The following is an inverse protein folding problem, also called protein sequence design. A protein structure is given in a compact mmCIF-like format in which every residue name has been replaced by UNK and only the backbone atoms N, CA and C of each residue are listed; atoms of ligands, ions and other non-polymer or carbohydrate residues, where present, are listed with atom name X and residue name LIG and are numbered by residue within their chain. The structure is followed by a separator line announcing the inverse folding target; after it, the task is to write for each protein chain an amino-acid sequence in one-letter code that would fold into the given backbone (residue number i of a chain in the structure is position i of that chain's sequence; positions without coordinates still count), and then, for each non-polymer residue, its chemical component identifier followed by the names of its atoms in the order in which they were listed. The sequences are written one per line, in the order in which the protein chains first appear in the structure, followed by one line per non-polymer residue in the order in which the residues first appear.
data_IF_644825336896
#
_entry.id   IF_644825336896
#
_cell.length_a   1.000
_cell.length_b   1.000
_cell.length_c   1.000
_cell.angle_alpha   90.00
_cell.angle_beta   90.00
_cell.angle_gamma   90.00
#
_symmetry.space_group_name_H-M   'P 1'
#
loop_
_entity.id
_entity.type
_entity.pdbx_description
1 polymer ?
#
# COMPACT_ATOMS: atom_id res chain seq x y z
N UNK A 1 -31.54 -39.82 14.47
CA UNK A 1 -30.80 -39.50 13.29
C UNK A 1 -30.52 -38.16 12.82
N UNK A 2 -30.28 -37.62 13.00
CA UNK A 2 -30.26 -35.65 12.92
C UNK A 2 -29.54 -36.10 11.24
N UNK A 3 -30.08 -35.54 10.31
CA UNK A 3 -29.36 -35.65 9.51
C UNK A 3 -28.74 -34.72 8.49
N UNK A 4 -27.61 -34.56 8.86
CA UNK A 4 -26.61 -33.71 8.15
C UNK A 4 -27.09 -33.04 6.88
N UNK A 5 -26.98 -31.47 6.78
CA UNK A 5 -28.04 -30.46 5.86
C UNK A 5 -26.70 -31.38 5.01
N UNK A 6 -27.51 -31.76 3.57
CA UNK A 6 -26.65 -31.64 2.25
C UNK A 6 -24.99 -30.82 2.04
N UNK A 7 -24.36 -30.70 1.72
CA UNK A 7 -22.80 -30.00 1.29
C UNK A 7 -24.07 -29.20 0.41
N UNK A 8 -23.44 -27.54 1.10
CA UNK A 8 -24.50 -26.55 -0.05
C UNK A 8 -23.85 -26.51 -1.21
N UNK A 9 -24.91 -26.71 -2.39
CA UNK A 9 -24.25 -26.35 -3.42
C UNK A 9 -22.66 -25.87 -4.03
N UNK A 10 -22.21 -26.31 -4.41
CA UNK A 10 -20.65 -25.32 -4.75
C UNK A 10 -21.01 -24.44 -5.38
N UNK A 11 -21.01 -23.22 -4.81
CA UNK A 11 -20.79 -21.79 -5.45
C UNK A 11 -19.65 -21.82 -5.97
N UNK A 12 -19.77 -21.28 -7.16
CA UNK A 12 -18.62 -21.42 -8.06
C UNK A 12 -17.90 -20.04 -7.86
N UNK A 13 -17.54 -20.27 -6.19
CA UNK A 13 -16.75 -18.85 -6.06
C UNK A 13 -15.27 -19.83 -6.56
N UNK A 14 -15.16 -18.59 -7.47
CA UNK A 14 -13.42 -18.74 -8.31
C UNK A 14 -12.25 -19.02 -7.28
N UNK A 15 -11.52 -19.99 -7.24
CA UNK A 15 -10.65 -20.08 -6.13
C UNK A 15 -9.58 -18.89 -6.26
N UNK A 16 -9.55 -18.15 -5.81
CA UNK A 16 -8.77 -16.49 -5.63
C UNK A 16 -7.13 -17.07 -5.07
N UNK A 17 -6.80 -17.12 -6.40
CA UNK A 17 -5.12 -17.54 -6.12
C UNK A 17 -4.27 -16.15 -6.03
N UNK A 18 -3.36 -16.21 -5.13
CA UNK A 18 -2.19 -15.48 -4.59
C UNK A 18 -1.58 -14.26 -5.13
N UNK A 19 -1.43 -13.42 -5.25
CA UNK A 19 -1.17 -12.36 -6.41
C UNK A 19 0.66 -12.21 -6.37
N UNK A 20 1.24 -12.64 -6.35
CA UNK A 20 2.56 -12.33 -6.53
C UNK A 20 2.54 -10.67 -6.23
N UNK A 21 3.35 -10.18 -5.27
CA UNK A 21 3.94 -8.66 -5.50
C UNK A 21 5.26 -8.13 -5.64
N UNK A 22 5.76 -9.53 -5.32
CA UNK A 22 7.74 -9.42 -5.49
C UNK A 22 8.15 -8.31 -6.41
N UNK A 23 7.99 -8.80 -7.62
CA UNK A 23 8.63 -8.30 -9.24
C UNK A 23 8.16 -6.81 -9.06
N UNK A 24 6.40 -6.28 -8.79
CA UNK A 24 6.19 -5.18 -8.72
C UNK A 24 6.85 -4.55 -7.58
N UNK A 25 7.19 -5.11 -6.01
CA UNK A 25 8.15 -4.69 -5.47
C UNK A 25 9.36 -3.74 -5.53
N UNK A 26 9.88 -4.66 -6.70
CA UNK A 26 11.03 -4.54 -7.26
C UNK A 26 10.97 -3.40 -8.33
N UNK A 27 10.38 -3.25 -9.17
CA UNK A 27 9.88 -2.12 -10.15
C UNK A 27 9.40 -0.95 -9.11
N UNK A 28 8.92 -1.04 -7.93
CA UNK A 28 8.70 -0.09 -7.65
C UNK A 28 9.79 1.10 -6.70
N UNK A 29 10.61 0.02 -5.93
CA UNK A 29 12.02 0.13 -5.07
C UNK A 29 12.77 1.50 -6.40
N UNK A 30 12.67 0.65 -7.62
CA UNK A 30 13.44 1.53 -8.51
C UNK A 30 12.53 2.57 -9.09
N UNK A 31 11.76 2.65 -9.89
CA UNK A 31 10.94 3.99 -10.09
C UNK A 31 11.04 5.11 -8.66
N UNK A 32 10.58 4.49 -7.70
CA UNK A 32 10.73 5.95 -6.47
C UNK A 32 12.12 5.88 -6.17
N UNK A 33 13.25 5.43 -6.77
CA UNK A 33 14.64 5.96 -6.24
C UNK A 33 14.62 6.74 -7.87
N UNK A 34 14.54 6.56 -8.75
CA UNK A 34 14.58 7.15 -9.94
C UNK A 34 14.07 8.79 -9.87
N UNK A 35 12.35 8.76 -8.88
CA UNK A 35 11.65 9.59 -8.44
C UNK A 35 11.95 10.62 -7.63
N UNK A 36 13.21 10.19 -6.57
CA UNK A 36 13.80 10.52 -5.65
C UNK A 36 14.71 11.64 -6.09
N UNK A 37 15.50 10.97 -7.33
CA UNK A 37 16.56 12.04 -8.17
C UNK A 37 16.53 12.29 -8.71
N UNK A 38 15.21 12.22 -9.50
CA UNK A 38 14.50 13.02 -10.30
C UNK A 38 14.29 14.71 -9.46
N UNK A 39 13.30 14.34 -8.39
CA UNK A 39 12.81 15.57 -6.98
C UNK A 39 14.42 16.46 -6.94
N UNK A 40 14.98 15.41 -6.12
CA UNK A 40 16.20 16.37 -6.23
C UNK A 40 16.94 17.27 -7.48
N UNK A 41 16.94 16.53 -8.47
CA UNK A 41 17.94 17.05 -9.64
C UNK A 41 16.45 18.18 -10.33
N UNK A 42 15.63 18.25 -10.04
CA UNK A 42 14.68 19.18 -10.33
C UNK A 42 14.39 20.56 -9.19
N UNK A 43 14.71 20.04 -8.21
CA UNK A 43 15.34 21.09 -6.80
C UNK A 43 16.22 22.09 -7.24
N UNK A 44 18.02 20.69 -7.58
CA UNK A 44 18.86 21.73 -7.74
C UNK A 44 18.70 22.71 -9.27
N UNK A 45 17.84 22.26 -10.32
CA UNK A 45 17.72 23.38 -11.45
C UNK A 45 16.51 24.50 -11.01
N UNK A 46 15.68 24.75 -9.71
CA UNK A 46 15.06 25.48 -9.17
C UNK A 46 16.01 27.03 -8.49
N UNK A 47 17.19 26.03 -7.79
CA UNK A 47 18.34 26.70 -7.18
C UNK A 47 19.25 27.02 -8.40
N UNK A 48 19.78 26.68 -9.31
CA UNK A 48 20.42 27.38 -10.10
C UNK A 48 19.47 28.54 -10.51
N UNK A 49 18.36 28.50 -11.19
CA UNK A 49 17.43 29.62 -11.77
C UNK A 49 17.37 30.92 -10.78
N UNK A 50 17.41 30.09 -9.38
CA UNK A 50 17.20 31.34 -8.46
C UNK A 50 18.34 32.30 -7.91
N UNK A 51 19.53 31.94 -8.30
CA UNK A 51 21.19 32.22 -8.52
C UNK A 51 20.79 32.85 -9.53
N UNK A 52 20.53 32.57 -11.02
CA UNK A 52 20.47 33.20 -11.94
C UNK A 52 19.96 34.43 -12.00
N UNK A 53 18.76 34.47 -11.71
CA UNK A 53 18.03 35.25 -11.54
C UNK A 53 18.63 36.94 -10.26
N UNK A 54 19.49 36.17 -9.41
CA UNK A 54 20.22 37.26 -8.81
C UNK A 54 21.31 38.08 -9.47
N UNK A 55 22.61 37.07 -10.56
CA UNK A 55 23.22 37.40 -11.64
C UNK A 55 22.38 38.07 -12.16
N UNK A 56 21.85 38.38 -12.47
CA UNK A 56 21.10 38.77 -13.66
C UNK A 56 20.70 40.23 -13.35
N UNK A 57 20.18 40.37 -12.35
CA UNK A 57 19.80 41.78 -11.63
C UNK A 57 20.83 42.60 -10.88
N UNK A 58 22.36 41.82 -10.96
CA UNK A 58 23.42 42.38 -10.51
C UNK A 58 24.67 43.08 -11.68
N UNK A 59 23.44 42.39 -13.03
CA UNK A 59 24.49 42.50 -14.54
C UNK A 59 25.62 41.51 -14.72
N UNK A 60 25.60 40.68 -13.66
CA UNK A 60 26.39 39.72 -13.67
C UNK A 60 26.27 38.00 -14.67
N UNK A 61 25.09 38.37 -15.47
CA UNK A 61 24.75 37.07 -16.26
C UNK A 61 24.03 37.96 -17.66
N UNK A 62 23.56 37.32 -18.84
CA UNK A 62 22.83 37.46 -19.42
C UNK A 62 21.48 36.71 -19.33
N UNK A 63 20.68 37.63 -20.27
CA UNK A 63 19.07 37.25 -20.43
C UNK A 63 19.45 35.80 -21.41
N UNK A 64 20.07 35.22 -21.99
CA UNK A 64 20.20 33.92 -22.39
C UNK A 64 20.62 32.97 -21.47
N UNK A 65 21.42 33.25 -20.49
CA UNK A 65 21.68 32.51 -19.31
C UNK A 65 20.59 31.91 -18.43
N UNK A 66 20.07 33.50 -18.05
CA UNK A 66 18.28 32.70 -17.42
C UNK A 66 17.78 32.15 -18.09
N UNK A 67 17.71 32.45 -19.71
CA UNK A 67 16.50 31.68 -20.29
C UNK A 67 16.90 30.17 -20.61
N UNK A 68 18.61 29.60 -20.21
CA UNK A 68 18.70 28.51 -20.08
C UNK A 68 18.31 27.83 -18.60
N UNK A 69 18.60 28.33 -17.79
CA UNK A 69 18.16 27.92 -16.53
C UNK A 69 16.58 27.80 -16.27
N UNK A 70 15.34 28.96 -16.97
CA UNK A 70 14.11 28.35 -17.02
C UNK A 70 14.21 26.94 -17.40
N UNK A 71 14.61 26.58 -19.22
CA UNK A 71 14.52 25.74 -19.87
C UNK A 71 15.13 24.82 -19.18
N UNK A 72 16.20 24.27 -18.44
CA UNK A 72 16.25 23.45 -17.67
C UNK A 72 15.48 22.91 -16.54
N UNK A 73 15.10 23.90 -15.50
CA UNK A 73 13.54 23.68 -14.84
C UNK A 73 12.27 22.30 -15.61
N UNK A 74 11.79 23.31 -16.65
CA UNK A 74 10.93 22.19 -17.12
C UNK A 74 11.47 21.58 -17.88
N UNK A 75 12.65 21.20 -18.70
CA UNK A 75 13.10 20.23 -19.03
C UNK A 75 13.17 18.96 -18.19
N UNK A 76 13.56 19.20 -16.63
CA UNK A 76 13.75 18.44 -15.30
C UNK A 76 12.14 17.96 -14.86
N UNK A 77 11.32 19.05 -14.73
CA UNK A 77 9.99 18.65 -14.22
C UNK A 77 9.24 18.13 -15.51
N UNK A 78 9.27 18.10 -16.82
CA UNK A 78 8.87 17.41 -17.73
C UNK A 78 8.90 15.77 -17.84
N UNK A 79 10.21 15.74 -17.57
CA UNK A 79 11.15 14.35 -17.52
C UNK A 79 10.67 13.43 -16.07
N UNK A 80 10.55 14.44 -15.17
CA UNK A 80 9.79 13.73 -13.92
C UNK A 80 8.66 13.18 -13.79
N UNK A 81 7.81 14.53 -14.33
CA UNK A 81 6.33 14.17 -14.94
C UNK A 81 5.74 12.58 -15.25
N UNK A 82 6.79 12.23 -16.16
CA UNK A 82 6.13 11.17 -17.15
C UNK A 82 6.77 9.47 -15.97
N UNK A 83 7.82 9.93 -15.15
CA UNK A 83 8.49 9.11 -14.63
C UNK A 83 7.58 8.32 -13.52
N UNK A 84 7.00 9.88 -12.76
CA UNK A 84 6.19 9.85 -11.60
C UNK A 84 4.50 9.09 -12.02
N UNK A 85 4.50 9.64 -13.26
CA UNK A 85 3.09 8.94 -13.94
C UNK A 85 3.46 7.44 -13.95
N UNK A 86 4.23 6.79 -14.48
CA UNK A 86 4.71 5.59 -14.28
C UNK A 86 4.53 4.84 -13.29
N UNK A 87 5.32 5.62 -12.39
CA UNK A 87 5.41 4.98 -11.00
C UNK A 87 4.04 5.07 -9.97
N UNK A 88 3.07 6.19 -10.55
CA UNK A 88 1.68 5.91 -9.81
C UNK A 88 0.95 4.89 -10.61
N UNK A 89 0.85 4.51 -11.73
CA UNK A 89 0.18 3.15 -12.63
C UNK A 89 1.09 2.26 -11.56
N UNK A 90 2.52 2.24 -11.50
CA UNK A 90 3.00 0.63 -10.90
C UNK A 90 2.25 0.08 -9.44
N UNK A 91 2.51 1.34 -8.87
CA UNK A 91 1.90 1.72 -7.50
C UNK A 91 0.37 1.43 -7.09
N UNK A 92 -0.43 1.87 -7.79
CA UNK A 92 -2.05 1.76 -8.05
C UNK A 92 -2.02 0.26 -8.07
N UNK A 93 -1.30 -0.81 -8.94
CA UNK A 93 -1.53 -1.87 -9.60
C UNK A 93 -1.15 -2.35 -8.01
N UNK A 94 -0.03 -2.33 -7.60
CA UNK A 94 0.79 -3.04 -6.06
C UNK A 94 -0.40 -2.97 -5.01
N UNK A 95 -0.86 -1.73 -4.73
CA UNK A 95 -1.69 -1.40 -4.04
C UNK A 95 -3.00 -2.37 -4.38
N UNK A 96 -3.84 -2.41 -4.96
CA UNK A 96 -4.70 -3.05 -5.36
C UNK A 96 -4.13 -4.86 -5.41
N UNK A 97 -3.10 -4.96 -5.66
CA UNK A 97 -2.89 -6.56 -5.39
C UNK A 97 -2.73 -6.77 -3.92
N UNK A 98 -2.00 -5.99 -3.44
CA UNK A 98 -1.93 -6.24 -1.25
C UNK A 98 -3.40 -6.12 -0.78
N UNK A 99 -4.44 -5.40 -1.35
CA UNK A 99 -5.50 -5.64 -1.22
C UNK A 99 -6.19 -6.45 -1.14
N UNK A 100 -6.06 -7.31 -2.29
CA UNK A 100 -6.90 -8.61 -2.93
C UNK A 100 -5.72 -9.96 -1.91
N UNK A 101 -4.61 -9.61 -2.01
CA UNK A 101 -4.10 -10.69 -0.71
C UNK A 101 -4.70 -10.37 0.92
N UNK A 102 -4.84 -9.47 1.13
CA UNK A 102 -5.14 -9.06 2.45
C UNK A 102 -6.64 -9.72 2.68
N UNK A 103 -7.38 -9.90 1.65
CA UNK A 103 -8.62 -10.92 1.63
C UNK A 103 -8.55 -12.00 1.27
N UNK A 104 -7.04 -12.68 0.61
CA UNK A 104 -6.94 -14.12 0.55
C UNK A 104 -6.35 -14.93 2.34
N UNK A 105 -5.32 -13.88 2.76
CA UNK A 105 -4.99 -13.91 4.11
C UNK A 105 -6.38 -14.22 5.56
N UNK A 106 -7.74 -14.18 4.72
CA UNK A 106 -8.44 -13.87 5.68
C UNK A 106 -8.88 -12.94 6.80
N UNK A 107 -8.07 -11.80 6.32
CA UNK A 107 -8.88 -10.54 7.18
C UNK A 107 -10.36 -10.17 6.68
N UNK A 108 -11.18 -9.88 7.57
CA UNK A 108 -12.64 -10.13 7.67
C UNK A 108 -12.91 -8.47 7.77
N UNK A 109 -13.83 -7.94 6.58
CA UNK A 109 -14.48 -6.51 6.97
C UNK A 109 -13.01 -5.73 6.51
N UNK A 110 -12.49 -5.43 5.76
CA UNK A 110 -11.87 -4.41 5.54
C UNK A 110 -12.54 -3.17 5.81
N UNK A 111 -12.11 -1.94 6.11
CA UNK A 111 -12.86 -0.62 5.79
C UNK A 111 -13.01 -0.28 4.30
N UNK A 112 -12.38 -0.68 3.57
CA UNK A 112 -12.70 -0.35 2.20
C UNK A 112 -12.23 -1.55 1.32
N UNK A 113 -12.86 -1.83 0.24
CA UNK A 113 -12.92 -2.90 -0.98
C UNK A 113 -11.95 -3.02 -1.20
N UNK A 114 -11.01 -3.39 -2.18
CA UNK A 114 -10.22 -3.32 -2.86
C UNK A 114 -10.14 -2.81 -4.54
N UNK A 115 -10.79 -2.34 -4.85
CA UNK A 115 -11.63 -0.93 -5.41
C UNK A 115 -11.36 0.07 -5.18
N UNK A 116 -11.32 0.76 -4.09
CA UNK A 116 -10.97 1.85 -3.23
C UNK A 116 -9.46 2.23 -3.52
N UNK A 117 -8.48 0.81 -3.06
CA UNK A 117 -7.41 1.15 -3.62
C UNK A 117 -6.57 2.02 -4.88
N UNK A 118 -7.76 1.90 -5.93
CA UNK A 118 -7.57 2.82 -7.33
C UNK A 118 -8.98 3.72 -7.35
N UNK A 119 -9.99 3.72 -6.93
CA UNK A 119 -10.64 5.20 -6.38
C UNK A 119 -10.71 6.05 -5.96
N UNK A 120 -9.74 5.47 -4.86
CA UNK A 120 -9.61 6.53 -3.80
C UNK A 120 -8.59 7.80 -4.20
N UNK A 121 -7.70 7.60 -5.27
CA UNK A 121 -6.78 8.72 -5.44
C UNK A 121 -7.51 9.67 -6.82
N UNK A 122 -8.67 8.97 -7.48
CA UNK A 122 -8.88 10.05 -8.27
C UNK A 122 -10.51 10.55 -7.47
N UNK A 123 -10.62 10.92 -6.18
CA UNK A 123 -11.71 11.33 -6.00
C UNK A 123 -11.26 12.69 -5.17
N UNK A 124 -11.39 13.72 -5.48
CA UNK A 124 -11.22 14.81 -4.98
C UNK A 124 -11.56 14.91 -2.85
N UNK A 125 -10.64 15.14 -2.41
CA UNK A 125 -10.84 15.02 -0.52
C UNK A 125 -10.95 13.76 -0.02
N UNK A 126 -11.49 12.84 -0.90
CA UNK A 126 -10.95 11.25 -0.50
C UNK A 126 -9.68 11.02 -0.84
N UNK A 127 -8.80 11.73 -1.60
CA UNK A 127 -7.51 11.31 -2.20
C UNK A 127 -6.83 11.50 -1.23
N UNK A 128 -7.25 12.67 0.16
CA UNK A 128 -6.42 12.72 1.49
C UNK A 128 -6.44 11.51 2.51
N UNK A 129 -7.73 11.26 2.56
CA UNK A 129 -7.89 10.34 3.13
C UNK A 129 -8.02 8.77 3.34
N UNK A 130 -8.87 8.03 2.29
CA UNK A 130 -8.64 7.00 2.02
C UNK A 130 -7.07 6.31 1.59
N UNK A 131 -6.23 7.10 0.63
CA UNK A 131 -5.33 5.87 0.59
C UNK A 131 -4.28 5.90 1.76
N UNK A 132 -4.67 6.59 2.90
CA UNK A 132 -3.71 6.72 4.15
C UNK A 132 -4.35 5.58 4.88
N UNK A 133 -5.82 5.48 4.74
CA UNK A 133 -6.26 4.34 6.09
C UNK A 133 -6.26 2.83 5.22
N UNK A 134 -6.35 2.89 3.93
CA UNK A 134 -5.52 1.57 3.04
C UNK A 134 -4.47 1.48 3.08
N UNK A 135 -3.31 2.32 3.63
CA UNK A 135 -2.37 1.77 4.05
C UNK A 135 -2.01 1.41 5.87
N UNK A 136 -2.70 1.74 6.17
CA UNK A 136 -2.72 0.99 7.29
C UNK A 136 -3.16 -0.21 7.67
N UNK A 137 -4.70 -0.03 6.88
CA UNK A 137 -4.99 -2.01 6.66
C UNK A 137 -4.42 -2.76 5.93
N UNK A 138 -3.62 -2.39 5.03
CA UNK A 138 -2.55 -3.28 4.51
C UNK A 138 -1.67 -3.34 5.27
N UNK A 139 -0.72 -2.72 6.12
CA UNK A 139 0.10 -3.16 7.12
C UNK A 139 -0.45 -3.82 8.17
N UNK A 140 -1.45 -3.55 8.69
CA UNK A 140 -2.24 -4.11 9.95
C UNK A 140 -2.73 -5.50 9.60
N UNK A 141 -3.15 -5.81 8.04
CA UNK A 141 -3.18 -7.04 7.90
C UNK A 141 -2.74 -7.85 7.45
N UNK A 142 -1.08 -7.20 7.61
CA UNK A 142 0.11 -8.01 6.97
C UNK A 142 0.67 -8.88 7.86
N UNK A 143 0.01 -8.35 9.08
CA UNK A 143 0.90 -9.18 10.12
C UNK A 143 1.13 -10.77 10.45
N UNK A 144 2.34 -11.56 10.57
CA UNK A 144 2.13 -12.55 9.92
C UNK A 144 1.61 -13.42 11.39
N UNK A 145 2.25 -12.60 12.36
CA UNK A 145 1.76 -13.26 14.10
C UNK A 145 -0.01 -12.78 14.07
N UNK A 146 -0.84 -12.74 13.37
CA UNK A 146 -2.54 -12.47 13.86
C UNK A 146 -2.42 -13.90 13.04
N UNK A 147 -3.39 -14.50 14.74
CA UNK A 147 -4.13 -15.42 14.39
C UNK A 147 -5.63 -15.20 14.78
N UNK A 148 -6.55 -14.44 15.18
CA UNK A 148 -7.29 -13.58 14.94
C UNK A 148 -7.72 -12.73 13.56
N UNK A 149 -8.49 -13.17 12.89
CA UNK A 149 -9.00 -12.83 11.37
C UNK A 149 -10.05 -11.60 11.76
N UNK A 150 -10.81 -11.74 12.81
CA UNK A 150 -11.84 -10.64 13.09
C UNK A 150 -11.31 -9.29 13.84
N UNK A 151 -10.00 -9.50 14.86
CA UNK A 151 -9.70 -7.81 15.52
C UNK A 151 -8.29 -7.73 15.03
N UNK A 152 -7.81 -7.56 13.73
CA UNK A 152 -6.49 -7.69 13.06
C UNK A 152 -6.20 -5.93 13.15
N UNK A 153 -7.50 -5.20 12.77
CA UNK A 153 -7.80 -3.63 12.74
C UNK A 153 -7.24 -3.00 13.86
N UNK A 154 -7.61 -3.35 14.87
CA UNK A 154 -6.88 -2.75 16.83
C UNK A 154 -5.57 -2.89 16.54
N UNK A 155 -4.74 -3.35 15.88
CA UNK A 155 -2.86 -3.64 15.71
C UNK A 155 -2.40 -1.81 15.39
N UNK A 156 -0.96 -1.82 16.22
CA UNK A 156 -0.69 -0.80 16.14
C UNK A 156 -0.25 -0.22 15.01
N UNK A 157 -0.64 1.05 14.48
CA UNK A 157 -0.45 1.74 13.44
C UNK A 157 1.45 2.07 12.91
N UNK A 158 1.79 1.92 12.44
CA UNK A 158 2.94 1.94 12.07
C UNK A 158 3.21 3.56 11.48
N UNK A 159 3.84 4.34 12.02
CA UNK A 159 4.17 5.66 11.95
C UNK A 159 4.53 6.32 10.63
N UNK A 160 5.38 4.72 10.07
CA UNK A 160 6.40 5.47 9.16
C UNK A 160 5.26 5.95 7.57
N UNK A 161 4.19 5.30 7.81
CA UNK A 161 3.16 4.97 7.06
C UNK A 161 2.57 6.68 6.64
N UNK A 162 2.10 7.37 8.20
CA UNK A 162 2.17 8.24 8.13
C UNK A 162 3.61 9.47 8.10
N UNK A 163 4.58 9.50 8.02
CA UNK A 163 5.50 10.57 7.71
C UNK A 163 5.63 10.37 6.79
N UNK A 164 5.15 9.38 5.70
CA UNK A 164 5.33 9.18 3.96
C UNK A 164 3.86 10.28 3.61
N UNK A 165 3.20 9.86 4.33
CA UNK A 165 1.56 10.37 3.60
C UNK A 165 1.86 12.18 4.08
N UNK A 166 2.49 12.30 4.90
CA UNK A 166 2.47 13.86 5.59
C UNK A 166 3.71 14.55 4.31
N UNK A 167 4.50 13.84 4.17
CA UNK A 167 5.55 14.38 3.28
C UNK A 167 4.83 14.49 1.92
N UNK A 168 4.07 13.86 1.77
CA UNK A 168 3.80 13.10 0.35
C UNK A 168 2.60 14.96 -0.30
N UNK A 169 1.70 14.56 0.87
CA UNK A 169 0.54 15.74 0.74
C UNK A 169 1.15 17.34 0.70
N UNK A 170 2.34 17.62 1.63
CA UNK A 170 2.78 19.00 1.76
C UNK A 170 3.33 19.13 0.89
N UNK A 171 4.14 18.04 0.16
CA UNK A 171 4.38 18.54 -1.20
C UNK A 171 3.93 18.82 -2.61
N UNK A 172 2.63 18.40 -2.42
CA UNK A 172 1.90 18.55 -3.58
C UNK A 172 1.08 20.26 -2.72
N UNK A 173 0.58 20.62 -1.65
CA UNK A 173 0.34 21.67 -1.10
C UNK A 173 1.11 22.56 -1.17
N UNK A 174 2.70 22.87 -0.73
CA UNK A 174 3.33 23.28 -1.49
C UNK A 174 3.40 23.77 -2.85
N UNK A 175 3.25 22.85 -3.57
CA UNK A 175 3.66 23.06 -5.08
C UNK A 175 1.96 23.30 -5.31
N UNK A 176 1.43 23.62 -5.28
CA UNK A 176 -0.05 24.06 -5.44
C UNK A 176 0.16 26.10 -4.92
N UNK A 177 0.89 25.99 -4.15
CA UNK A 177 0.89 27.61 -3.50
C UNK A 177 1.78 28.26 -4.76
N UNK A 178 2.47 27.84 -5.53
CA UNK A 178 3.10 28.87 -6.65
C UNK A 178 2.43 28.97 -7.46
N UNK A 179 1.60 29.29 -7.55
CA UNK A 179 0.66 29.68 -8.93
C UNK A 179 0.51 31.02 -9.32
N UNK A 180 1.39 31.75 -10.02
CA UNK A 180 0.67 32.99 -10.64
C UNK A 180 1.82 34.01 -10.70
N UNK A 181 3.12 33.63 -10.78
CA UNK A 181 3.75 34.60 -10.68
C UNK A 181 4.39 35.74 -12.38
N UNK A 182 4.48 36.57 -11.61
CA UNK A 182 4.48 37.36 -12.67
C UNK A 182 5.96 38.37 -12.66
N UNK A 183 6.83 38.65 -11.82
CA UNK A 183 7.54 39.08 -11.77
C UNK A 183 9.14 38.35 -11.21
N UNK A 184 10.39 38.76 -11.25
CA UNK A 184 11.41 37.99 -11.37
C UNK A 184 11.48 38.03 -9.72
N UNK A 185 11.03 38.51 -8.90
CA UNK A 185 10.95 38.24 -7.39
C UNK A 185 10.03 37.13 -7.16
N UNK A 186 8.61 37.47 -7.87
CA UNK A 186 7.64 36.06 -7.15
C UNK A 186 8.31 34.72 -7.74
N UNK A 187 8.75 34.53 -9.22
CA UNK A 187 9.59 33.57 -9.65
C UNK A 187 10.09 32.72 -8.50
N UNK A 188 11.41 33.56 -7.91
CA UNK A 188 12.23 33.35 -7.19
C UNK A 188 12.06 32.91 -5.55
N UNK A 189 11.01 33.39 -5.19
CA UNK A 189 9.98 32.88 -4.43
C UNK A 189 9.75 31.14 -4.38
N UNK A 190 8.96 31.58 -5.82
CA UNK A 190 8.33 30.33 -6.16
C UNK A 190 9.23 29.01 -6.49
N UNK A 191 10.52 29.82 -6.51
CA UNK A 191 11.53 28.64 -6.36
C UNK A 191 11.96 28.23 -5.10
N UNK A 192 12.32 28.62 -4.13
CA UNK A 192 12.40 28.50 -2.94
C UNK A 192 11.47 27.86 -2.25
N UNK A 193 9.92 27.67 -2.61
CA UNK A 193 8.84 26.92 -2.02
C UNK A 193 9.10 25.59 -2.77
N UNK A 194 9.08 25.86 -4.16
CA UNK A 194 9.42 24.20 -4.94
C UNK A 194 10.59 23.32 -4.45
N UNK A 195 11.55 24.10 -4.17
CA UNK A 195 12.86 23.72 -3.51
C UNK A 195 12.17 22.29 -2.48
N UNK A 196 11.83 23.31 -1.45
CA UNK A 196 11.43 22.25 -0.62
C UNK A 196 10.32 21.39 -0.68
N UNK A 197 9.21 21.82 -1.50
CA UNK A 197 8.01 20.44 -2.13
C UNK A 197 9.04 19.80 -2.55
N UNK A 198 10.34 19.58 -3.64
CA UNK A 198 10.52 18.96 -3.89
C UNK A 198 11.93 17.63 -3.40
N UNK A 199 12.37 18.41 -2.05
CA UNK A 199 12.80 17.83 -0.84
C UNK A 199 11.34 16.74 -0.06
N UNK A 200 10.65 17.16 0.00
CA UNK A 200 9.68 16.63 0.78
C UNK A 200 9.37 15.23 -0.21
N UNK A 201 8.88 15.39 -1.37
CA UNK A 201 8.64 14.71 -2.61
C UNK A 201 9.67 13.37 -2.40
N UNK A 202 11.01 13.99 -2.03
CA UNK A 202 12.38 12.59 -2.62
C UNK A 202 11.66 12.26 -1.22
N UNK A 203 12.10 12.84 0.16
CA UNK A 203 11.63 11.83 1.14
C UNK A 203 10.69 11.22 0.96
N UNK A 204 9.01 11.62 0.70
CA UNK A 204 8.32 10.62 0.39
C UNK A 204 8.40 9.70 -0.57
N UNK A 205 9.29 9.71 -1.42
CA UNK A 205 9.72 8.50 -2.74
C UNK A 205 10.53 7.36 -1.65
N UNK A 206 11.68 7.93 -1.00
CA UNK A 206 12.15 6.82 0.46
C UNK A 206 11.51 6.34 0.94
N UNK A 207 10.59 6.73 1.87
CA UNK A 207 9.85 6.52 2.62
C UNK A 207 8.85 5.47 1.86
N UNK A 208 7.87 5.74 0.50
CA UNK A 208 7.32 4.65 -0.29
C UNK A 208 8.43 3.39 -0.12
N UNK A 209 8.95 3.60 -0.65
CA UNK A 209 10.34 2.12 -0.66
C UNK A 209 9.94 1.31 0.42
N UNK A 210 10.48 2.27 1.73
CA UNK A 210 10.45 1.25 2.68
C UNK A 210 9.02 0.75 3.26
N UNK A 211 7.94 1.16 3.08
CA UNK A 211 6.33 1.05 3.06
C UNK A 211 6.32 -0.05 2.57
N UNK A 212 5.96 0.13 0.91
CA UNK A 212 6.16 -1.07 -0.35
C UNK A 212 7.05 -2.30 -0.18
N UNK A 213 8.43 -2.16 0.44
CA UNK A 213 8.81 -3.25 0.51
C UNK A 213 8.29 -3.69 2.01
N UNK A 214 8.18 -3.24 2.76
CA UNK A 214 7.66 -3.60 3.98
C UNK A 214 6.46 -4.58 4.26
N UNK A 215 5.16 -3.78 3.37
CA UNK A 215 4.18 -4.55 3.74
C UNK A 215 4.46 -6.04 2.66
N UNK A 216 5.01 -5.81 1.15
CA UNK A 216 5.32 -7.14 0.84
C UNK A 216 6.03 -8.14 1.30
N UNK A 217 6.75 -7.82 2.18
CA UNK A 217 7.67 -9.38 2.79
C UNK A 217 6.62 -9.41 3.99
N UNK A 218 6.06 -8.86 4.71
CA UNK A 218 5.04 -9.09 5.85
C UNK A 218 3.97 -10.07 5.27
N UNK A 219 3.54 -9.56 4.07
CA UNK A 219 2.26 -10.65 3.12
C UNK A 219 2.68 -11.77 3.12
N UNK A 220 3.92 -12.08 2.21
CA UNK A 220 4.79 -13.08 1.83
C UNK A 220 4.78 -13.87 3.36
N UNK A 221 5.45 -13.64 4.44
CA UNK A 221 5.34 -14.33 5.77
C UNK A 221 4.21 -14.89 5.86
N UNK A 222 3.49 -14.13 6.15
CA UNK A 222 1.99 -14.78 6.82
C UNK A 222 1.15 -15.59 5.51
N UNK A 223 1.20 -15.31 4.31
CA UNK A 223 1.34 -16.03 3.43
C UNK A 223 2.10 -17.65 3.64
N UNK A 224 3.07 -17.58 3.80
CA UNK A 224 3.71 -18.74 4.03
C UNK A 224 3.26 -19.50 5.31
N UNK A 225 3.41 -18.43 6.72
CA UNK A 225 2.68 -18.97 7.82
C UNK A 225 1.80 -19.76 7.52
N UNK A 226 0.39 -19.26 7.22
CA UNK A 226 -0.99 -19.49 6.47
C UNK A 226 -0.71 -20.93 5.88
N UNK A 227 0.07 -21.36 5.14
CA UNK A 227 0.16 -22.38 4.59
C UNK A 227 1.13 -23.26 5.16
N UNK A 228 1.93 -23.26 6.12
CA UNK A 228 2.95 -24.17 7.04
C UNK A 228 1.67 -24.68 8.05
N UNK A 229 0.56 -23.78 8.94
CA UNK A 229 -0.41 -24.18 9.69
C UNK A 229 -1.34 -24.61 8.69
N UNK A 230 -1.31 -25.03 7.69
CA UNK A 230 -2.74 -25.67 6.34
C UNK A 230 -4.24 -24.73 6.91
N UNK A 231 -3.80 -23.39 6.98
CA UNK A 231 -5.04 -22.40 6.91
C UNK A 231 -5.78 -22.72 5.54
N UNK A 232 -7.07 -23.60 5.66
CA UNK A 232 -7.66 -23.93 4.03
C UNK A 232 -7.94 -22.63 3.22
N UNK A 233 -7.83 -23.15 2.25
CA UNK A 233 -7.97 -22.00 1.06
C UNK A 233 -9.98 -21.69 1.24
N UNK A 234 -10.71 -22.40 1.66
CA UNK A 234 -11.85 -22.16 1.23
C UNK A 234 -12.70 -23.60 2.33
N UNK A 235 -14.08 -23.02 2.32
CA UNK A 235 -15.12 -24.14 3.28
C UNK A 235 -14.68 -25.49 1.81
N UNK A 236 -14.73 -26.57 3.53
CA UNK A 236 -14.32 -27.75 3.07
C UNK A 236 -13.72 -28.73 4.10
N UNK A 237 -13.35 -30.34 3.84
CA UNK A 237 -13.03 -30.91 4.88
C UNK A 237 -11.24 -31.19 4.39
N UNK A 238 -10.78 -30.83 5.65
CA UNK A 238 -9.56 -31.17 5.43
C UNK A 238 -8.62 -31.66 7.14
N UNK A 239 -7.60 -31.87 6.92
CA UNK A 239 -6.59 -32.53 7.90
C UNK A 239 -6.91 -31.97 9.51
N UNK A 240 -7.23 -32.67 10.22
CA UNK A 240 -7.53 -31.58 11.67
C UNK A 240 -6.34 -31.21 12.28
N UNK A 241 -5.90 -29.74 12.56
CA UNK A 241 -5.26 -29.22 13.08
C UNK A 241 -4.47 -29.79 14.35
N UNK A 242 -5.86 -30.28 14.99
CA UNK A 242 -5.44 -30.63 16.69
C UNK A 242 -5.33 -32.62 16.39
N UNK A 243 -4.93 -33.19 15.47
CA UNK A 243 -4.50 -34.37 14.82
C UNK A 243 -5.44 -35.32 15.80
N UNK A 244 -6.36 -34.94 16.52
CA UNK A 244 -7.38 -35.79 17.32
C UNK A 244 -8.75 -36.52 16.56
N UNK A 245 -8.59 -36.19 14.85
CA UNK A 245 -9.62 -36.67 14.17
C UNK A 245 -8.87 -36.86 12.82
N UNK A 246 -9.24 -37.37 11.93
CA UNK A 246 -8.86 -37.76 10.31
C UNK A 246 -9.08 -36.52 9.56
N UNK A 247 -10.35 -35.66 9.89
CA UNK A 247 -10.62 -34.40 9.17
C UNK A 247 -11.69 -33.42 10.33
N UNK A 248 -11.37 -32.48 9.91
CA UNK A 248 -12.28 -31.42 10.07
C UNK A 248 -12.49 -30.61 9.19
N UNK A 249 -13.61 -29.89 9.59
CA UNK A 249 -14.76 -29.10 8.61
C UNK A 249 -14.29 -27.22 8.60
N UNK A 250 -13.94 -27.00 7.79
CA UNK A 250 -13.18 -25.21 7.56
C UNK A 250 -14.63 -24.51 7.20
N UNK A 251 -15.16 -23.47 7.70
CA UNK A 251 -16.56 -23.01 7.09
C UNK A 251 -15.83 -22.09 6.25
N UNK A 252 -14.78 -21.45 6.07
CA UNK A 252 -14.16 -20.40 5.00
C UNK A 252 -13.74 -19.46 6.30
N UNK A 253 -14.22 -19.88 7.47
CA UNK A 253 -13.41 -18.53 8.12
C UNK A 253 -12.82 -19.04 9.78
N UNK A 254 -13.31 -20.17 9.75
CA UNK A 254 -12.74 -20.71 11.24
C UNK A 254 -13.32 -22.33 11.27
N UNK A 255 -12.46 -22.97 11.76
CA UNK A 255 -12.41 -24.23 11.95
C UNK A 255 -13.41 -24.67 13.05
N UNK A 256 -14.46 -25.73 12.69
CA UNK A 256 -16.09 -25.98 13.09
C UNK A 256 -15.42 -27.43 14.18
N UNK A 257 -16.46 -27.58 14.93
CA UNK A 257 -16.84 -28.96 15.45
C UNK A 257 -17.31 -30.19 15.18
N UNK A 258 -17.53 -29.96 13.29
CA UNK A 258 -17.54 -31.03 12.16
C UNK A 258 -15.80 -31.79 12.18
N UNK A 259 -16.30 -32.77 13.06
CA UNK A 259 -14.75 -34.01 12.34
C UNK A 259 -15.56 -35.29 12.04
N UNK A 260 -14.66 -35.70 10.94
CA UNK A 260 -14.56 -37.06 10.77
C UNK A 260 -13.76 -38.19 10.66
N UNK A 261 -13.65 -39.46 11.09
CA UNK A 261 -12.92 -40.53 11.60
C UNK A 261 -13.19 -41.87 11.43
N UNK A 262 -12.16 -42.11 10.12
CA UNK A 262 -12.56 -43.12 9.58
C UNK A 262 -13.75 -43.32 8.32
N UNK A 263 -14.20 -42.06 7.72
CA UNK A 263 -14.78 -41.54 6.95
C UNK A 263 -16.21 -41.38 7.38
N UNK A 264 -16.67 -41.61 9.04
CA UNK A 264 -17.84 -41.19 9.72
C UNK A 264 -17.82 -39.80 10.05
N UNK A 265 -18.61 -39.03 10.16
CA UNK A 265 -18.75 -37.95 10.50
C UNK A 265 -19.68 -37.69 11.48
N UNK A 266 -18.68 -36.84 13.24
CA UNK A 266 -19.36 -36.53 14.30
C UNK A 266 -19.01 -35.30 14.55
N UNK A 267 -19.38 -34.52 15.60
CA UNK A 267 -19.06 -33.29 16.65
C UNK A 267 -17.94 -33.95 17.46
N UNK A 268 -16.76 -32.71 17.43
CA UNK A 268 -16.38 -32.85 18.46
C UNK A 268 -16.89 -32.36 20.12
N UNK A 269 -17.22 -32.60 20.60
CA UNK A 269 -17.93 -32.11 22.02
C UNK A 269 -16.54 -31.50 22.97
N UNK A 270 -15.35 -31.80 22.68
CA UNK A 270 -14.70 -30.85 23.23
C UNK A 270 -13.98 -29.35 22.43
N UNK A 271 -14.46 -29.18 21.13
CA UNK A 271 -14.99 -28.13 20.73
C UNK A 271 -15.50 -26.64 21.05
N UNK A 272 -16.62 -27.15 21.65
CA UNK A 272 -17.72 -26.64 22.03
C UNK A 272 -17.21 -25.96 23.66
N UNK A 273 -16.07 -26.70 24.67
CA UNK A 273 -15.79 -26.58 25.83
C UNK A 273 -15.58 -24.95 25.87
N UNK A 274 -13.76 -25.48 24.99
CA UNK A 274 -13.40 -23.98 25.01
C UNK A 274 -13.75 -22.75 24.48
N UNK A 275 -14.94 -22.63 23.69
CA UNK A 275 -15.53 -21.33 22.99
C UNK A 275 -16.76 -20.70 24.58
N UNK A 276 -16.78 -21.02 25.86
CA UNK A 276 -17.50 -21.18 26.82
C UNK A 276 -16.63 -20.30 27.79
N UNK A 277 -15.33 -20.93 27.92
CA UNK A 277 -14.05 -20.22 29.03
C UNK A 277 -13.69 -18.58 28.52
N UNK A 278 -13.89 -18.75 27.53
CA UNK A 278 -13.18 -17.43 26.67
C UNK A 278 -14.61 -16.05 26.74
N UNK A 279 -15.29 -16.03 27.45
CA UNK A 279 -15.82 -14.55 27.42
C UNK A 279 -15.90 -13.97 29.07
#
# INVERSE_FOLDING_TARGET
MTQLPPPASRSTVRPQHWRPTAGLRTALTWLLAVDAVGALAVAGAHLNRSVAIDDYRRGGTTFSHLRAADDAVRTFTGLTFFIFLATAVVFIVWQWRSAKNNELLGRLRPRFSPGWSIGGWFIPFANLVIPLRIFHDLWQGADPDTRNYRDWRGLRRWPVIGCWWFCYVLSGALQYSVSGDTTLADIQRADKVSVAARLFMAAAAVLAIVVVRTITTRQAAANDSGRAIGVPAGPAWYADPTSRYDHRYWDGTSWTAHVARAGEMTNDPSFEAGSAEAR
#
